data_IF_470126847481
#
_entry.id   IF_470126847481
#
_cell.length_a   1.000
_cell.length_b   1.000
_cell.length_c   1.000
_cell.angle_alpha   90.00
_cell.angle_beta   90.00
_cell.angle_gamma   90.00
#
_symmetry.space_group_name_H-M   'P 1'
#
loop_
_entity.id
_entity.type
_entity.pdbx_description
1 polymer ?
#
# COMPACT_ATOMS: atom_id res chain seq x y z
N UNK A 1 -0.44 13.65 19.59
CA UNK A 1 -0.49 14.42 18.20
C UNK A 1 -0.26 13.23 16.84
N UNK A 2 -1.11 12.78 15.71
CA UNK A 2 -0.86 12.46 14.58
C UNK A 2 0.73 12.59 14.19
N UNK A 3 1.30 11.60 13.82
CA UNK A 3 2.68 11.37 13.00
C UNK A 3 2.66 12.52 11.95
N UNK A 4 3.17 13.58 11.96
CA UNK A 4 2.63 14.06 10.52
C UNK A 4 3.93 13.49 9.58
N UNK A 5 3.60 12.74 8.88
CA UNK A 5 4.45 12.09 7.89
C UNK A 5 3.75 13.00 6.79
N UNK A 6 5.23 13.37 5.71
CA UNK A 6 5.34 14.13 4.62
C UNK A 6 5.69 13.18 3.58
N UNK A 7 5.38 13.80 1.79
CA UNK A 7 6.01 12.87 1.11
C UNK A 7 7.10 12.91 0.96
N UNK A 8 8.22 13.46 1.75
CA UNK A 8 9.48 13.69 1.34
C UNK A 8 10.15 12.16 2.58
N UNK A 9 9.88 11.83 3.61
CA UNK A 9 9.84 10.86 4.60
C UNK A 9 9.03 9.85 3.94
N UNK A 10 7.86 9.83 3.51
CA UNK A 10 7.23 9.07 2.64
C UNK A 10 8.48 8.21 1.83
N UNK A 11 8.78 8.89 1.00
CA UNK A 11 10.04 8.43 -0.46
C UNK A 11 11.26 7.82 0.16
N UNK A 12 11.24 8.71 1.35
CA UNK A 12 12.77 7.76 1.87
C UNK A 12 12.98 6.44 2.20
N UNK A 13 11.42 6.23 3.05
CA UNK A 13 10.91 5.09 3.79
C UNK A 13 10.70 4.22 2.37
N UNK A 14 10.36 4.38 1.26
CA UNK A 14 9.77 3.53 0.51
C UNK A 14 11.24 3.15 -0.36
N UNK A 15 12.13 4.42 -0.26
CA UNK A 15 13.88 4.07 -1.27
C UNK A 15 14.23 2.60 0.08
N UNK A 16 14.34 3.20 0.97
CA UNK A 16 15.09 2.15 2.04
C UNK A 16 14.19 0.68 1.76
N UNK A 17 12.82 0.64 1.74
CA UNK A 17 12.08 -0.59 1.59
C UNK A 17 13.06 -1.47 0.72
N UNK A 18 13.06 -0.60 -1.02
CA UNK A 18 13.70 -0.65 -1.70
C UNK A 18 15.16 -1.24 -1.26
N UNK A 19 15.94 -0.59 -1.02
CA UNK A 19 17.06 -0.66 -0.72
C UNK A 19 17.87 -1.68 0.42
N UNK A 20 17.14 -1.60 1.68
CA UNK A 20 17.94 -2.53 2.47
C UNK A 20 17.97 -4.47 2.29
N UNK A 21 17.19 -4.83 1.20
CA UNK A 21 17.08 -6.32 1.33
C UNK A 21 15.97 -6.93 2.25
N UNK A 22 16.70 -7.63 3.19
CA UNK A 22 15.64 -8.53 4.17
C UNK A 22 15.40 -8.04 5.46
N UNK A 23 16.13 -6.76 5.64
CA UNK A 23 16.00 -5.58 6.98
C UNK A 23 14.22 -5.38 6.85
N UNK A 24 13.74 -5.22 8.11
CA UNK A 24 13.13 -4.02 8.00
C UNK A 24 12.74 -2.94 7.94
N UNK A 25 11.65 -1.97 7.50
CA UNK A 25 11.78 -0.82 7.34
C UNK A 25 10.48 -0.46 7.70
N UNK A 26 10.48 0.52 8.92
CA UNK A 26 9.19 0.76 9.44
C UNK A 26 9.47 2.71 9.43
N UNK A 27 7.92 2.88 9.63
CA UNK A 27 7.79 4.84 9.37
C UNK A 27 7.61 4.83 11.20
N UNK A 28 7.58 6.04 11.16
CA UNK A 28 7.04 6.97 12.66
C UNK A 28 7.19 6.16 13.75
N UNK A 29 8.40 5.20 14.10
CA UNK A 29 8.78 4.42 14.70
C UNK A 29 8.46 5.04 16.72
N UNK A 30 7.65 4.77 17.31
CA UNK A 30 8.25 5.45 19.06
C UNK A 30 9.17 4.47 19.31
N UNK A 31 10.37 5.16 19.51
CA UNK A 31 11.25 3.67 20.21
C UNK A 31 10.97 4.96 21.98
N UNK A 32 11.21 3.89 22.66
CA UNK A 32 11.45 4.49 24.18
C UNK A 32 12.93 5.26 24.52
N UNK A 33 12.69 6.20 24.94
CA UNK A 33 14.03 6.77 25.35
C UNK A 33 14.85 6.61 26.50
N UNK A 34 15.71 5.85 26.70
CA UNK A 34 16.35 5.09 27.89
C UNK A 34 16.84 6.09 29.31
N UNK A 35 17.05 7.17 29.13
CA UNK A 35 16.90 7.92 30.34
C UNK A 35 15.53 8.70 30.57
N UNK A 36 14.55 8.98 30.31
CA UNK A 36 13.00 9.32 30.64
C UNK A 36 12.38 8.20 30.73
N UNK A 37 12.44 7.20 30.07
CA UNK A 37 10.99 6.33 29.85
C UNK A 37 10.12 6.65 29.36
N UNK A 38 9.80 7.85 28.61
CA UNK A 38 8.82 8.46 27.79
C UNK A 38 9.38 8.06 25.79
N UNK A 39 8.23 8.41 25.58
CA UNK A 39 8.52 7.52 23.69
C UNK A 39 8.67 8.67 22.77
N UNK A 40 9.83 8.44 22.16
CA UNK A 40 10.15 9.88 21.02
C UNK A 40 10.24 8.80 19.63
N UNK A 41 9.11 9.58 18.67
CA UNK A 41 8.70 9.29 17.28
C UNK A 41 10.86 9.11 16.97
N UNK A 42 10.87 8.35 15.70
CA UNK A 42 12.04 8.45 14.63
C UNK A 42 11.06 8.05 13.00
N UNK A 43 11.92 8.87 12.33
CA UNK A 43 10.87 8.82 11.07
C UNK A 43 10.91 7.82 10.63
N UNK A 44 12.17 7.04 9.93
CA UNK A 44 12.37 5.73 9.78
C UNK A 44 13.48 5.33 10.48
N UNK A 45 12.83 3.99 10.76
CA UNK A 45 13.70 2.87 11.49
C UNK A 45 13.62 1.73 9.96
N UNK A 46 15.33 1.19 10.10
CA UNK A 46 15.37 -0.18 9.67
C UNK A 46 16.49 -0.97 10.46
N UNK A 47 15.85 -2.26 10.76
CA UNK A 47 16.25 -3.13 11.20
C UNK A 47 16.77 -4.26 11.09
N UNK A 48 17.60 -4.90 11.54
CA UNK A 48 17.81 -6.20 10.69
C UNK A 48 18.92 -7.09 12.03
N UNK A 49 19.23 -8.13 11.63
CA UNK A 49 20.27 -8.87 12.30
C UNK A 49 21.54 -9.13 11.87
N UNK A 50 22.02 -8.70 12.78
CA UNK A 50 24.13 -9.31 12.34
C UNK A 50 24.71 -9.73 13.59
N UNK A 51 25.11 -11.26 12.79
CA UNK A 51 25.55 -12.08 13.61
C UNK A 51 25.11 -12.51 14.49
N UNK A 52 23.15 -12.11 14.96
CA UNK A 52 22.59 -12.47 15.95
C UNK A 52 22.21 -11.52 17.10
N UNK A 53 23.21 -10.39 16.57
CA UNK A 53 22.64 -8.93 17.09
C UNK A 53 21.84 -8.27 16.48
N UNK A 54 20.65 -7.48 17.37
CA UNK A 54 19.96 -6.55 16.77
C UNK A 54 20.84 -5.10 16.24
N UNK A 55 20.52 -4.94 14.89
CA UNK A 55 21.14 -3.40 14.45
C UNK A 55 20.13 -2.74 13.88
N UNK A 56 19.69 -1.59 14.48
CA UNK A 56 18.79 -0.53 14.62
C UNK A 56 19.44 0.71 13.52
N UNK A 57 19.08 1.36 12.43
CA UNK A 57 19.71 2.40 11.87
C UNK A 57 18.54 3.32 11.85
N UNK A 58 18.27 4.36 12.61
CA UNK A 58 17.55 5.38 12.64
C UNK A 58 17.80 6.72 11.22
N UNK A 59 16.75 6.70 10.76
CA UNK A 59 16.78 8.18 10.13
C UNK A 59 15.50 9.18 10.31
N UNK A 60 16.39 10.43 10.19
CA UNK A 60 15.50 11.58 10.12
C UNK A 60 15.29 12.53 9.09
N UNK A 61 13.91 12.79 8.88
CA UNK A 61 14.22 13.37 7.51
C UNK A 61 13.72 14.93 7.75
N UNK A 62 13.97 15.81 7.08
CA UNK A 62 13.57 17.37 6.96
C UNK A 62 14.04 17.33 5.43
N UNK A 63 12.40 18.51 5.14
CA UNK A 63 11.97 18.87 3.89
C UNK A 63 11.80 20.38 4.51
N UNK A 64 12.80 20.67 4.45
CA UNK A 64 12.78 22.54 4.17
C UNK A 64 13.57 23.32 3.30
N UNK A 65 13.13 24.72 2.54
CA UNK A 65 14.57 25.23 1.52
C UNK A 65 15.55 25.78 2.35
N UNK A 66 15.91 25.46 3.25
CA UNK A 66 17.40 25.86 3.75
C UNK A 66 17.65 24.92 4.29
N UNK A 67 19.01 24.45 3.69
CA UNK A 67 20.19 23.93 4.53
C UNK A 67 19.88 23.72 6.15
N UNK A 68 20.02 22.73 6.21
CA UNK A 68 19.74 22.10 7.87
C UNK A 68 21.26 22.88 8.50
N UNK A 69 20.95 23.71 9.69
CA UNK A 69 21.98 24.02 10.53
C UNK A 69 22.53 23.06 11.73
N UNK A 70 23.75 23.22 12.21
CA UNK A 70 24.34 23.24 13.11
C UNK A 70 23.13 22.64 14.67
N UNK A 71 22.22 23.56 15.01
CA UNK A 71 21.34 23.40 15.58
C UNK A 71 20.31 22.19 15.58
N UNK A 72 19.95 21.52 14.44
CA UNK A 72 19.13 20.85 13.86
C UNK A 72 20.25 19.24 14.18
N UNK A 73 21.06 19.21 13.82
CA UNK A 73 21.86 18.16 13.84
C UNK A 73 22.44 18.03 15.26
N UNK A 74 22.39 18.53 16.11
CA UNK A 74 23.19 18.48 17.32
C UNK A 74 21.67 17.90 18.53
N UNK A 75 20.40 18.81 17.76
CA UNK A 75 19.02 17.83 18.41
C UNK A 75 19.11 16.78 17.81
N UNK A 76 19.21 16.22 16.61
CA UNK A 76 18.83 14.54 16.56
C UNK A 76 20.26 13.81 17.07
N UNK A 77 21.61 13.97 17.54
CA UNK A 77 22.69 13.55 18.37
C UNK A 77 21.73 13.59 19.68
N UNK A 78 21.56 14.61 20.30
CA UNK A 78 21.06 14.19 21.79
C UNK A 78 19.72 13.66 21.81
N UNK A 79 18.96 13.58 21.14
CA UNK A 79 17.74 12.43 20.79
C UNK A 79 18.80 11.13 20.95
N UNK A 80 19.27 10.67 20.00
CA UNK A 80 19.48 9.38 19.69
C UNK A 80 20.64 8.86 20.66
N UNK A 81 21.53 9.99 21.12
CA UNK A 81 22.26 9.56 22.20
C UNK A 81 21.53 8.47 23.40
N UNK A 82 20.22 9.20 23.47
CA UNK A 82 19.32 7.96 24.36
C UNK A 82 18.60 7.13 23.80
N UNK A 83 18.04 6.91 23.05
CA UNK A 83 17.63 5.94 21.92
C UNK A 83 18.39 4.79 21.32
N UNK A 84 17.81 3.38 21.23
CA UNK A 84 18.31 2.17 21.29
C UNK A 84 18.95 2.06 19.67
N UNK A 85 19.03 3.43 19.19
CA UNK A 85 19.74 3.01 18.04
C UNK A 85 20.97 3.21 17.77
N UNK A 86 21.76 2.16 17.03
CA UNK A 86 23.00 2.22 16.35
C UNK A 86 23.79 2.42 15.27
N UNK A 87 22.71 3.44 14.48
CA UNK A 87 23.97 4.30 13.38
C UNK A 87 22.28 5.46 13.26
N UNK A 88 23.22 6.69 13.35
CA UNK A 88 21.72 7.50 13.01
C UNK A 88 22.29 8.36 11.62
N UNK A 89 21.22 8.50 10.66
CA UNK A 89 21.52 9.15 9.46
C UNK A 89 20.26 10.28 9.64
N UNK A 90 20.98 11.54 8.95
CA UNK A 90 19.62 12.05 8.82
C UNK A 90 19.84 12.85 7.40
N UNK A 91 18.15 12.62 6.78
CA UNK A 91 18.37 13.38 5.55
C UNK A 91 17.71 14.28 5.23
N UNK A 92 18.38 15.28 4.50
CA UNK A 92 17.91 16.69 4.05
C UNK A 92 17.60 16.68 3.08
N UNK A 93 16.31 17.62 2.19
CA UNK A 93 15.81 17.86 1.04
C UNK A 93 16.96 19.16 0.35
N UNK A 94 17.61 20.16 0.92
CA UNK A 94 18.34 20.90 1.43
C UNK A 94 19.77 21.26 1.29
N UNK A 95 19.92 19.82 1.76
CA UNK A 95 21.32 19.84 2.44
C UNK A 95 21.61 20.22 3.87
N UNK A 96 22.73 20.68 4.09
CA UNK A 96 22.91 20.85 5.15
C UNK A 96 24.12 21.93 4.87
N UNK A 97 24.30 23.05 6.19
CA UNK A 97 25.66 24.22 6.50
C UNK A 97 26.73 23.29 6.72
N UNK A 98 27.80 23.92 6.65
CA UNK A 98 29.58 23.70 6.68
C UNK A 98 29.62 23.21 7.76
N UNK A 99 29.14 24.10 8.80
CA UNK A 99 29.36 23.80 10.90
C UNK A 99 28.77 21.99 11.18
N UNK A 100 27.34 22.40 10.36
CA UNK A 100 26.38 21.10 10.65
C UNK A 100 27.38 19.48 10.26
N UNK A 101 27.61 19.81 8.87
CA UNK A 101 28.86 18.64 8.64
C UNK A 101 29.93 17.90 9.25
N UNK A 102 30.57 19.46 9.68
CA UNK A 102 31.81 19.05 10.68
C UNK A 102 31.05 18.59 11.84
N UNK A 103 29.96 18.84 12.51
CA UNK A 103 29.80 18.02 13.63
C UNK A 103 29.17 16.90 13.49
N UNK A 104 28.26 16.58 12.24
CA UNK A 104 28.20 15.23 12.12
C UNK A 104 28.97 14.40 12.08
N UNK A 105 30.32 14.22 11.38
CA UNK A 105 31.26 13.75 11.38
C UNK A 105 32.02 13.57 12.22
N UNK A 106 31.94 14.31 12.95
CA UNK A 106 33.09 14.00 14.93
C UNK A 106 31.48 12.84 15.33
N UNK A 107 30.57 13.40 15.16
CA UNK A 107 29.54 12.29 15.81
C UNK A 107 29.25 11.04 15.27
N UNK A 108 29.69 10.78 13.96
CA UNK A 108 29.78 9.51 13.62
C UNK A 108 28.17 9.46 12.45
N UNK A 109 27.59 11.10 12.41
CA UNK A 109 26.78 10.96 11.93
C UNK A 109 26.65 10.76 10.39
N UNK A 110 25.79 9.93 9.57
CA UNK A 110 25.32 10.23 8.17
C UNK A 110 24.68 11.15 7.65
N UNK A 111 24.87 11.88 6.90
CA UNK A 111 24.51 13.03 5.99
C UNK A 111 24.07 13.14 4.84
N UNK A 112 23.04 12.83 4.55
CA UNK A 112 22.26 12.55 2.97
C UNK A 112 21.40 13.64 2.37
N UNK A 113 21.43 14.27 0.92
CA UNK A 113 21.09 14.66 0.23
C UNK A 113 20.22 14.26 -0.45
N UNK A 114 19.15 14.15 -1.00
CA UNK A 114 19.21 13.82 -2.38
C UNK A 114 19.33 14.75 -3.61
N UNK A 115 20.03 14.58 -4.80
CA UNK A 115 20.34 14.98 -6.02
C UNK A 115 19.82 14.93 -7.18
N UNK A 116 19.05 16.00 -7.88
CA UNK A 116 18.59 15.84 -9.24
C UNK A 116 19.70 15.46 -9.77
N UNK A 117 19.71 14.05 -10.78
CA UNK A 117 20.83 14.04 -11.87
C UNK A 117 20.79 14.62 -12.51
N UNK A 118 21.96 15.20 -13.22
CA UNK A 118 22.06 16.28 -14.30
C UNK A 118 21.58 15.41 -15.64
N UNK A 119 21.27 16.82 -16.78
CA UNK A 119 20.33 16.21 -17.86
C UNK A 119 20.68 15.25 -18.44
N UNK A 120 22.12 15.42 -18.42
CA UNK A 120 22.95 15.20 -19.74
C UNK A 120 23.31 13.28 -19.51
N UNK A 121 23.56 13.30 -17.95
CA UNK A 121 23.92 12.49 -16.92
C UNK A 121 22.28 11.24 -17.48
N UNK A 122 21.04 12.11 -16.93
CA UNK A 122 19.66 11.71 -17.13
C UNK A 122 19.61 10.85 -18.77
N UNK A 123 20.22 11.71 -19.67
CA UNK A 123 19.98 11.46 -21.15
C UNK A 123 20.85 10.34 -21.85
N UNK A 124 21.97 10.33 -20.79
CA UNK A 124 23.20 8.73 -20.88
C UNK A 124 22.53 7.84 -20.33
N UNK A 125 21.32 7.83 -19.40
CA UNK A 125 20.81 7.13 -18.84
C UNK A 125 19.47 6.37 -20.07
N UNK A 126 19.78 5.88 -21.09
CA UNK A 126 19.15 5.53 -22.09
C UNK A 126 17.62 4.96 -21.48
N UNK A 127 17.27 5.17 -20.05
CA UNK A 127 16.55 4.44 -19.35
C UNK A 127 15.81 5.06 -17.96
N UNK A 128 15.87 6.64 -18.06
CA UNK A 128 15.05 7.35 -17.42
C UNK A 128 14.04 7.57 -17.58
N UNK A 129 12.72 6.61 -16.65
CA UNK A 129 11.35 6.57 -16.81
C UNK A 129 10.81 7.88 -16.31
N UNK A 130 10.36 8.49 -17.38
CA UNK A 130 9.42 9.73 -16.91
C UNK A 130 8.24 9.84 -16.45
N UNK A 131 7.57 8.66 -17.03
CA UNK A 131 6.02 8.68 -16.70
C UNK A 131 6.13 6.65 -16.23
N UNK A 132 5.19 6.24 -15.52
CA UNK A 132 4.49 5.28 -15.25
C UNK A 132 3.19 4.83 -15.46
N UNK A 133 2.77 4.34 -15.72
CA UNK A 133 1.03 4.26 -16.25
C UNK A 133 0.64 3.01 -15.11
N UNK A 134 -0.10 3.36 -14.11
CA UNK A 134 -0.61 2.46 -13.37
C UNK A 134 -2.12 2.27 -14.08
N UNK A 135 -2.16 0.48 -13.56
CA UNK A 135 -3.85 0.08 -14.06
C UNK A 135 -4.40 -0.08 -13.14
N UNK A 136 -5.64 0.97 -12.51
CA UNK A 136 -6.39 0.35 -11.21
C UNK A 136 -7.71 -0.17 -12.09
N UNK A 137 -7.78 -1.36 -11.07
CA UNK A 137 -9.03 -1.46 -11.56
C UNK A 137 -10.72 -1.76 -10.56
N UNK A 138 -11.16 -0.48 -10.74
CA UNK A 138 -12.30 -0.28 -10.15
C UNK A 138 -13.51 -1.06 -10.55
N UNK A 139 -14.36 -1.72 -9.05
CA UNK A 139 -15.49 -2.34 -9.41
C UNK A 139 -17.11 -1.81 -9.05
N UNK A 140 -17.83 -1.71 -9.52
CA UNK A 140 -19.26 -0.92 -8.98
C UNK A 140 -20.43 -1.95 -9.16
N UNK A 141 -20.52 -2.79 -7.94
CA UNK A 141 -21.87 -3.71 -7.60
C UNK A 141 -22.79 -3.21 -8.47
N UNK A 142 -23.20 -3.49 -9.12
CA UNK A 142 -24.40 -3.62 -9.60
C UNK A 142 -25.96 -4.07 -9.73
N UNK A 143 -25.85 -5.66 -9.55
CA UNK A 143 -27.13 -6.60 -9.42
C UNK A 143 -26.76 -7.48 -8.49
N UNK A 144 -27.89 -8.11 -7.81
CA UNK A 144 -27.38 -9.31 -6.35
C UNK A 144 -29.01 -9.85 -6.89
N UNK A 145 -28.57 -10.92 -8.23
CA UNK A 145 -29.61 -11.75 -8.39
C UNK A 145 -29.59 -13.07 -7.46
N UNK A 146 -30.82 -13.28 -6.75
CA UNK A 146 -30.79 -14.30 -5.70
C UNK A 146 -32.19 -15.69 -6.29
N UNK A 147 -31.58 -17.07 -6.34
CA UNK A 147 -32.91 -17.59 -6.52
C UNK A 147 -33.49 -18.40 -4.93
N UNK A 148 -34.67 -18.33 -4.69
CA UNK A 148 -34.79 -18.84 -3.83
C UNK A 148 -35.39 -20.81 -3.82
N UNK A 149 -35.21 -21.50 -3.06
CA UNK A 149 -35.64 -22.89 -3.07
C UNK A 149 -37.19 -22.37 -2.74
N UNK A 150 -37.73 -23.69 -2.89
CA UNK A 150 -39.03 -23.55 -2.52
C UNK A 150 -39.46 -24.10 -1.69
N UNK A 151 -40.70 -23.03 -0.54
CA UNK A 151 -41.15 -23.61 0.67
C UNK A 151 -42.43 -24.05 0.48
N UNK A 152 -43.03 -24.42 1.85
CA UNK A 152 -44.36 -24.06 2.36
C UNK A 152 -44.75 -23.13 2.52
N UNK A 153 -46.15 -23.13 0.94
CA UNK A 153 -46.34 -22.16 0.71
C UNK A 153 -45.71 -21.11 -0.13
N UNK A 154 -44.51 -21.19 -0.88
CA UNK A 154 -43.97 -20.59 -1.55
C UNK A 154 -43.18 -20.75 -2.60
N UNK A 155 -43.53 -20.82 -3.99
CA UNK A 155 -42.81 -21.29 -4.87
C UNK A 155 -41.38 -20.92 -4.83
N UNK A 156 -40.31 -21.41 -5.87
CA UNK A 156 -39.47 -21.02 -6.08
C UNK A 156 -39.76 -19.46 -6.95
N UNK A 157 -38.62 -18.57 -6.37
CA UNK A 157 -38.34 -17.07 -7.16
C UNK A 157 -37.13 -17.10 -7.47
N UNK A 158 -37.03 -15.68 -8.41
CA UNK A 158 -36.13 -15.20 -8.30
C UNK A 158 -36.12 -13.73 -7.58
N UNK A 159 -34.87 -13.43 -7.18
CA UNK A 159 -35.23 -11.75 -6.43
C UNK A 159 -33.82 -11.04 -6.68
N UNK A 160 -34.38 -10.00 -7.25
CA UNK A 160 -32.91 -8.63 -6.90
C UNK A 160 -32.93 -8.46 -5.64
N UNK A 161 -32.27 -8.25 -5.10
CA UNK A 161 -31.74 -7.61 -3.36
C UNK A 161 -31.41 -6.50 -3.70
N UNK A 162 -31.44 -5.16 -2.97
CA UNK A 162 -30.83 -3.86 -2.51
C UNK A 162 -29.56 -4.83 -1.77
N UNK A 163 -28.65 -3.43 -2.10
CA UNK A 163 -27.53 -3.52 -1.18
C UNK A 163 -27.65 -3.86 0.38
N UNK A 164 -28.25 -3.52 0.54
CA UNK A 164 -28.50 -3.07 2.63
C UNK A 164 -29.12 -4.80 2.92
N UNK A 165 -29.57 -5.54 1.96
CA UNK A 165 -30.43 -6.64 2.61
C UNK A 165 -29.86 -7.61 3.16
N UNK A 166 -30.33 -8.20 4.60
CA UNK A 166 -29.46 -8.95 4.95
C UNK A 166 -29.32 -10.31 4.53
N UNK A 167 -28.08 -10.63 4.75
CA UNK A 167 -28.05 -12.34 4.56
C UNK A 167 -27.38 -13.24 5.55
N UNK A 168 -28.36 -14.35 5.76
CA UNK A 168 -28.46 -15.18 6.90
C UNK A 168 -27.68 -16.27 6.82
N UNK A 169 -26.85 -17.02 7.53
CA UNK A 169 -26.38 -18.63 7.65
C UNK A 169 -26.60 -18.82 8.41
N UNK A 170 -26.58 -20.62 7.94
CA UNK A 170 -26.95 -21.82 8.78
C UNK A 170 -26.35 -21.94 10.16
N UNK A 171 -26.87 -21.97 11.07
CA UNK A 171 -26.62 -21.84 12.50
C UNK A 171 -26.28 -20.32 13.06
N UNK A 172 -26.45 -19.34 12.59
CA UNK A 172 -26.79 -17.68 13.55
C UNK A 172 -28.10 -17.56 12.99
N UNK A 173 -28.06 -16.87 14.24
CA UNK A 173 -29.79 -16.13 14.75
C UNK A 173 -29.40 -14.78 14.09
N UNK A 174 -28.38 -13.90 13.77
CA UNK A 174 -28.23 -13.01 13.30
C UNK A 174 -27.64 -12.85 11.72
N UNK A 175 -27.79 -11.46 11.17
CA UNK A 175 -27.32 -11.90 9.74
C UNK A 175 -25.67 -11.72 9.81
N UNK A 176 -25.11 -12.39 8.96
CA UNK A 176 -23.43 -12.19 9.07
C UNK A 176 -22.98 -11.00 7.74
N UNK A 177 -23.86 -11.07 6.83
CA UNK A 177 -23.52 -9.76 6.38
C UNK A 177 -24.57 -8.99 4.88
N UNK A 178 -24.51 -7.89 4.62
CA UNK A 178 -25.25 -7.59 3.90
C UNK A 178 -25.15 -8.23 2.06
N UNK A 179 -26.23 -7.93 1.55
CA UNK A 179 -25.76 -8.02 0.16
C UNK A 179 -24.59 -7.76 -1.16
N UNK A 180 -24.87 -6.21 -0.45
CA UNK A 180 -23.73 -5.53 -0.98
C UNK A 180 -22.13 -5.97 -0.35
N UNK A 181 -22.16 -6.65 0.89
CA UNK A 181 -20.87 -6.99 1.21
C UNK A 181 -20.64 -8.50 0.66
N UNK A 182 -21.44 -9.11 0.22
CA UNK A 182 -21.34 -10.29 -0.22
C UNK A 182 -20.41 -10.21 -1.72
N UNK A 183 -21.66 -9.28 -2.63
CA UNK A 183 -20.81 -8.97 -4.17
C UNK A 183 -19.55 -8.01 -4.19
N UNK A 184 -19.10 -7.67 -2.88
CA UNK A 184 -17.70 -7.23 -2.55
C UNK A 184 -16.86 -8.06 -2.65
N UNK A 185 -17.04 -9.35 -1.86
CA UNK A 185 -15.94 -10.30 -1.29
C UNK A 185 -16.02 -11.36 -2.54
N UNK A 186 -17.02 -11.43 -3.54
CA UNK A 186 -17.43 -12.37 -4.07
C UNK A 186 -16.39 -11.70 -5.77
N UNK A 187 -16.50 -10.22 -6.11
CA UNK A 187 -15.54 -9.87 -6.71
C UNK A 187 -14.41 -9.98 -6.66
N UNK A 188 -14.15 -9.38 -5.61
CA UNK A 188 -12.76 -9.58 -5.09
C UNK A 188 -11.98 -11.09 -5.32
N UNK A 189 -12.89 -11.87 -5.18
CA UNK A 189 -12.79 -13.50 -4.99
C UNK A 189 -12.12 -13.65 -6.61
N UNK A 190 -13.23 -13.41 -7.66
CA UNK A 190 -13.04 -13.25 -8.84
C UNK A 190 -11.61 -12.73 -9.28
N UNK A 191 -11.72 -11.35 -9.08
CA UNK A 191 -10.35 -11.26 -9.47
C UNK A 191 -8.96 -11.58 -9.36
N UNK A 192 -9.10 -12.17 -7.87
CA UNK A 192 -8.38 -12.92 -7.33
C UNK A 192 -7.87 -13.73 -7.84
N UNK A 193 -9.07 -14.62 -8.37
CA UNK A 193 -9.05 -16.23 -9.46
C UNK A 193 -8.05 -15.83 -10.89
N UNK A 194 -8.98 -14.69 -11.37
CA UNK A 194 -8.02 -14.54 -12.42
C UNK A 194 -6.02 -13.66 -12.66
N UNK A 195 -6.15 -13.81 -11.78
CA UNK A 195 -4.89 -13.37 -11.15
C UNK A 195 -4.22 -11.74 -11.61
N UNK A 196 -5.51 -10.61 -11.67
CA UNK A 196 -5.55 -9.69 -11.68
C UNK A 196 -5.07 -9.09 -10.51
N UNK A 197 -4.16 -8.23 -10.78
CA UNK A 197 -3.38 -7.88 -9.56
C UNK A 197 -3.90 -6.45 -10.48
N UNK A 198 -3.91 -5.97 -9.27
CA UNK A 198 -4.60 -3.93 -9.27
C UNK A 198 -3.26 -3.05 -9.77
N UNK A 199 -2.25 -3.62 -9.42
CA UNK A 199 -0.79 -2.56 -9.76
C UNK A 199 -0.16 -3.44 -10.92
N UNK A 200 -0.72 -3.07 -12.18
CA UNK A 200 0.16 -2.91 -13.44
C UNK A 200 0.75 -2.54 -14.09
N UNK A 201 2.15 -2.40 -14.36
CA UNK A 201 2.50 -1.10 -15.04
C UNK A 201 2.36 -1.85 -16.68
N UNK A 202 2.13 -0.64 -17.31
CA UNK A 202 1.45 -1.26 -18.65
C UNK A 202 1.48 0.23 -19.65
N UNK A 203 1.64 0.08 -20.61
CA UNK A 203 1.28 0.99 -21.57
C UNK A 203 -0.32 0.98 -22.18
N UNK A 204 -0.68 2.07 -22.19
CA UNK A 204 -2.22 2.48 -22.43
C UNK A 204 -2.96 1.91 -23.14
N UNK A 205 -4.34 1.13 -22.70
CA UNK A 205 -5.58 1.42 -23.16
C UNK A 205 -6.80 1.11 -22.41
N UNK A 206 -7.87 1.85 -22.22
CA UNK A 206 -8.55 2.35 -21.38
C UNK A 206 -9.73 1.15 -21.90
N UNK A 207 -10.30 0.02 -21.07
CA UNK A 207 -11.16 -0.73 -21.18
C UNK A 207 -12.37 -0.88 -20.17
N UNK A 208 -13.09 -0.73 -20.12
CA UNK A 208 -14.40 -1.20 -19.95
C UNK A 208 -15.46 -2.51 -19.86
N UNK A 209 -15.38 -3.53 -18.89
CA UNK A 209 -15.77 -4.98 -18.99
C UNK A 209 -16.96 -4.96 -17.69
N UNK A 210 -18.15 -5.55 -18.50
CA UNK A 210 -18.72 -6.31 -17.64
C UNK A 210 -18.63 -7.49 -17.10
N UNK A 211 -18.62 -7.79 -15.65
CA UNK A 211 -18.11 -9.10 -15.43
C UNK A 211 -19.81 -9.15 -14.60
N UNK A 212 -20.49 -10.40 -15.38
CA UNK A 212 -21.53 -10.87 -15.04
C UNK A 212 -21.11 -12.59 -14.44
N UNK A 213 -22.05 -13.24 -13.94
CA UNK A 213 -21.41 -14.47 -13.07
C UNK A 213 -22.47 -15.35 -12.39
N UNK A 214 -22.84 -16.60 -12.98
CA UNK A 214 -23.94 -17.23 -12.15
C UNK A 214 -23.24 -18.52 -11.38
N UNK A 215 -23.63 -18.59 -10.25
CA UNK A 215 -23.35 -20.02 -8.72
C UNK A 215 -25.04 -20.48 -8.70
N UNK A 216 -24.48 -21.69 -8.63
CA UNK A 216 -25.40 -22.65 -8.19
C UNK A 216 -24.71 -22.95 -6.47
N UNK A 217 -25.28 -22.41 -5.43
CA UNK A 217 -24.56 -22.29 -4.23
C UNK A 217 -24.82 -24.40 -3.44
N UNK A 218 -24.21 -24.60 -3.90
CA UNK A 218 -23.91 -26.17 -3.60
C UNK A 218 -22.59 -26.18 -3.34
N UNK A 219 -23.02 -27.69 -1.89
CA UNK A 219 -22.04 -28.23 -1.15
C UNK A 219 -20.85 -27.91 -0.62
N UNK A 220 -20.23 -27.18 -0.70
CA UNK A 220 -18.45 -26.91 -0.54
C UNK A 220 -18.53 -26.00 0.90
N UNK A 221 -20.00 -24.88 0.51
CA UNK A 221 -19.65 -23.66 1.66
C UNK A 221 -21.45 -23.72 2.64
N UNK A 222 -21.49 -23.06 3.65
CA UNK A 222 -22.01 -22.84 4.26
C UNK A 222 -23.95 -22.67 3.77
N UNK A 223 -25.00 -23.48 3.84
CA UNK A 223 -26.44 -22.36 3.40
C UNK A 223 -26.76 -21.62 3.95
N UNK A 224 -27.18 -20.69 2.69
CA UNK A 224 -27.25 -19.58 2.88
C UNK A 224 -29.17 -18.98 2.80
N UNK A 225 -29.43 -18.53 3.83
CA UNK A 225 -30.67 -17.93 3.74
C UNK A 225 -31.12 -16.56 3.58
N UNK A 226 -32.59 -16.14 2.85
CA UNK A 226 -33.27 -14.95 3.39
C UNK A 226 -34.32 -15.16 3.80
N UNK A 227 -34.54 -13.93 4.95
CA UNK A 227 -35.38 -13.62 5.78
C UNK A 227 -36.51 -13.15 5.13
N UNK A 228 -37.85 -13.69 5.10
CA UNK A 228 -39.01 -12.99 4.64
C UNK A 228 -39.57 -12.60 5.66
N UNK A 229 -39.58 -11.39 6.31
CA UNK A 229 -39.92 -10.93 7.65
C UNK A 229 -41.43 -10.41 7.76
N UNK A 230 -42.18 -9.92 6.03
CA UNK A 230 -42.96 -9.13 6.26
C UNK A 230 -44.32 -10.63 6.38
N UNK A 231 -44.22 -11.63 6.54
CA UNK A 231 -45.02 -13.29 6.91
C UNK A 231 -45.30 -13.30 8.31
N UNK A 232 -46.05 -14.14 8.72
CA UNK A 232 -46.26 -14.48 10.14
C UNK A 232 -46.89 -15.69 10.17
N UNK A 233 -46.18 -16.91 10.42
CA UNK A 233 -44.60 -16.39 11.09
C UNK A 233 -43.54 -16.62 9.81
N UNK A 234 -42.46 -15.59 10.04
CA UNK A 234 -41.51 -15.49 9.65
C UNK A 234 -40.74 -16.74 8.62
N UNK A 235 -40.57 -16.59 7.64
CA UNK A 235 -40.08 -18.36 6.71
C UNK A 235 -38.91 -17.44 6.25
N UNK A 236 -37.87 -18.16 6.85
CA UNK A 236 -36.17 -18.07 6.04
C UNK A 236 -36.73 -19.56 4.64
N UNK A 237 -35.67 -18.59 3.92
CA UNK A 237 -35.87 -19.13 2.66
C UNK A 237 -34.47 -19.30 1.88
N UNK A 238 -33.95 -20.56 1.58
CA UNK A 238 -32.75 -21.07 1.10
C UNK A 238 -32.40 -20.54 0.25
N UNK A 239 -30.86 -20.00 -0.23
CA UNK A 239 -30.54 -19.34 -1.67
C UNK A 239 -29.84 -20.42 -2.50
N UNK A 240 -30.23 -20.75 -3.53
CA UNK A 240 -29.64 -22.26 -4.37
C UNK A 240 -28.75 -21.29 -5.33
N UNK A 241 -29.09 -20.40 -5.77
CA UNK A 241 -28.14 -19.64 -6.89
C UNK A 241 -27.95 -18.68 -6.46
N UNK A 242 -26.91 -18.06 -6.89
CA UNK A 242 -26.69 -16.58 -6.73
C UNK A 242 -25.62 -16.15 -8.13
N UNK A 243 -26.86 -14.98 -8.45
CA UNK A 243 -26.14 -13.75 -10.20
C UNK A 243 -25.50 -13.00 -9.53
N UNK A 244 -24.46 -12.47 -9.40
CA UNK A 244 -23.34 -11.46 -9.57
C UNK A 244 -23.48 -10.70 -10.71
N UNK A 245 -23.85 -8.95 -10.80
CA UNK A 245 -23.03 -8.31 -12.03
C UNK A 245 -22.21 -7.50 -10.99
N UNK A 246 -21.13 -6.94 -11.60
CA UNK A 246 -20.22 -5.43 -11.36
C UNK A 246 -19.84 -5.03 -13.08
N UNK A 247 -19.69 -3.89 -12.55
CA UNK A 247 -18.96 -3.36 -13.70
C UNK A 247 -17.70 -3.02 -13.54
N UNK A 248 -17.05 -3.07 -14.46
CA UNK A 248 -15.34 -3.54 -13.64
C UNK A 248 -14.63 -2.58 -14.79
N UNK A 249 -14.67 -1.21 -14.38
CA UNK A 249 -13.49 0.09 -15.18
C UNK A 249 -12.14 -0.20 -15.04
N UNK A 250 -10.98 -0.13 -15.84
CA UNK A 250 -9.92 -0.03 -16.05
C UNK A 250 -9.36 1.18 -15.99
N UNK A 251 -9.10 1.73 -14.87
CA UNK A 251 -8.44 3.35 -14.62
C UNK A 251 -6.90 2.93 -14.64
N UNK A 252 -6.83 4.47 -16.18
CA UNK A 252 -5.61 4.47 -16.25
C UNK A 252 -4.67 5.58 -15.80
N UNK A 253 -3.83 5.75 -14.80
CA UNK A 253 -3.13 6.80 -14.03
C UNK A 253 -1.72 7.11 -14.96
N UNK A 254 -1.39 8.11 -15.06
CA UNK A 254 -0.25 8.51 -15.24
C UNK A 254 0.78 9.04 -13.69
N UNK A 255 1.65 8.37 -13.69
CA UNK A 255 2.31 8.62 -12.40
C UNK A 255 4.27 9.86 -12.99
N UNK A 256 3.73 11.03 -13.09
CA UNK A 256 4.89 11.43 -13.39
C UNK A 256 6.39 11.06 -12.41
N UNK A 257 7.65 10.74 -13.01
CA UNK A 257 8.71 10.18 -12.31
C UNK A 257 9.75 11.01 -12.47
N UNK A 258 10.37 11.58 -10.88
CA UNK A 258 11.55 12.57 -10.92
C UNK A 258 12.49 11.59 -10.53
N UNK A 259 13.55 11.76 -10.73
CA UNK A 259 14.87 11.44 -10.63
C UNK A 259 16.17 12.01 -9.91
N UNK A 260 16.24 10.90 -8.92
CA UNK A 260 17.51 11.35 -7.93
C UNK A 260 18.49 10.59 -7.99
N UNK A 261 19.23 10.69 -6.74
CA UNK A 261 20.26 10.13 -6.33
C UNK A 261 20.25 9.99 -4.93
N UNK A 262 20.53 9.39 -3.53
CA UNK A 262 20.89 9.10 -2.59
C UNK A 262 21.79 8.18 -2.12
N UNK A 263 23.21 8.41 -1.63
CA UNK A 263 23.96 7.63 -1.59
C UNK A 263 24.70 6.93 -2.17
N UNK A 264 24.81 7.39 -3.49
CA UNK A 264 25.43 6.66 -5.01
C UNK A 264 24.15 6.19 -5.90
N UNK A 265 23.02 5.87 -4.84
CA UNK A 265 21.97 5.21 -5.65
C UNK A 265 21.13 5.76 -6.57
N UNK A 266 20.58 5.55 -7.50
CA UNK A 266 19.95 6.36 -8.69
C UNK A 266 18.67 5.46 -8.11
N UNK A 267 17.68 6.84 -8.02
CA UNK A 267 16.23 6.10 -7.69
C UNK A 267 15.35 7.05 -8.32
N UNK A 268 13.80 6.42 -9.08
CA UNK A 268 12.78 7.36 -9.60
C UNK A 268 11.72 7.43 -8.26
N UNK A 269 10.82 8.39 -8.14
CA UNK A 269 9.73 8.46 -7.84
C UNK A 269 8.48 9.25 -7.87
N UNK A 270 7.42 8.82 -7.92
CA UNK A 270 6.31 9.66 -7.98
C UNK A 270 5.04 9.43 -7.48
N UNK A 271 4.38 10.35 -7.48
CA UNK A 271 3.10 10.12 -6.88
C UNK A 271 1.65 10.54 -7.95
N UNK A 272 1.09 10.14 -7.54
CA UNK A 272 -0.71 9.73 -8.53
C UNK A 272 -1.48 9.75 -7.70
N UNK A 273 -3.13 10.19 -7.41
CA UNK A 273 -4.02 9.68 -7.12
C UNK A 273 -4.68 9.24 -8.56
N UNK A 274 -5.71 7.91 -7.99
CA UNK A 274 -7.10 7.74 -8.65
C UNK A 274 -8.00 7.79 -7.84
N UNK A 275 -9.09 7.23 -8.77
CA UNK A 275 -10.73 7.47 -7.84
C UNK A 275 -10.41 6.35 -6.78
N UNK A 276 -9.69 5.18 -6.58
CA UNK A 276 -9.71 4.35 -5.67
C UNK A 276 -8.66 4.50 -4.12
N UNK A 277 -7.55 4.95 -5.17
CA UNK A 277 -6.25 5.15 -4.08
C UNK A 277 -5.13 6.23 -4.63
N UNK A 278 -4.51 6.86 -3.46
CA UNK A 278 -3.81 7.42 -3.50
C UNK A 278 -1.92 6.72 -3.40
N UNK A 279 -1.67 6.90 -4.63
CA UNK A 279 -0.08 6.04 -4.71
C UNK A 279 1.41 6.66 -4.83
N UNK A 280 2.59 6.20 -4.25
CA UNK A 280 3.78 6.83 -4.22
C UNK A 280 4.43 5.14 -4.76
N UNK A 281 5.34 5.81 -5.80
CA UNK A 281 6.31 4.66 -6.25
C UNK A 281 7.35 5.29 -6.01
N UNK A 282 8.14 4.25 -5.57
CA UNK A 282 10.20 4.43 -5.75
C UNK A 282 10.13 3.29 -6.27
N UNK A 283 11.41 3.50 -7.05
CA UNK A 283 12.22 2.28 -7.89
C UNK A 283 13.71 2.81 -8.03
N UNK A 284 14.84 1.63 -7.73
CA UNK A 284 15.88 1.70 -8.42
C UNK A 284 16.11 0.93 -9.46
N UNK A 285 16.74 1.17 -10.59
CA UNK A 285 17.38 0.69 -11.88
C UNK A 285 16.12 0.36 -13.10
N UNK A 286 15.45 1.00 -13.38
CA UNK A 286 14.17 0.65 -14.10
C UNK A 286 14.61 1.00 -15.93
N UNK A 287 15.19 -0.79 -15.71
CA UNK A 287 15.56 -1.21 -16.72
C UNK A 287 14.00 -1.75 -17.48
N UNK A 288 13.19 -1.22 -18.32
CA UNK A 288 12.29 -1.76 -19.17
C UNK A 288 12.64 -2.93 -19.78
N UNK A 289 11.58 -3.61 -19.49
CA UNK A 289 12.47 -4.75 -20.28
C UNK A 289 11.19 -5.21 -21.46
N UNK A 290 11.58 -5.72 -22.53
CA UNK A 290 10.55 -5.92 -23.85
C UNK A 290 9.06 -5.77 -23.71
N UNK A 291 8.51 -6.37 -22.59
CA UNK A 291 7.30 -5.89 -21.89
C UNK A 291 6.66 -4.56 -21.45
N UNK A 292 7.65 -3.83 -21.35
CA UNK A 292 7.32 -2.85 -20.90
C UNK A 292 7.29 -2.87 -19.31
N UNK A 293 7.86 -3.81 -18.40
CA UNK A 293 7.74 -4.20 -17.12
C UNK A 293 8.71 -3.51 -16.40
N UNK A 294 8.76 -2.93 -15.11
CA UNK A 294 9.93 -2.53 -14.76
C UNK A 294 11.28 -4.10 -13.85
N UNK A 295 11.79 -3.80 -14.86
CA UNK A 295 12.85 -4.69 -14.45
C UNK A 295 13.92 -4.52 -13.06
N UNK A 296 13.81 -3.38 -12.99
CA UNK A 296 14.29 -3.02 -11.57
C UNK A 296 13.76 -3.23 -10.47
N UNK A 297 14.09 -2.87 -9.33
CA UNK A 297 13.44 -3.15 -7.91
C UNK A 297 12.18 -1.84 -7.81
N UNK A 298 11.52 -2.37 -7.24
CA UNK A 298 10.53 -1.45 -7.14
C UNK A 298 9.41 -1.53 -5.54
N UNK A 299 9.19 -0.36 -5.07
CA UNK A 299 8.45 -0.17 -4.36
C UNK A 299 6.90 0.53 -4.32
N UNK A 300 5.64 0.08 -4.15
CA UNK A 300 4.73 0.98 -4.37
C UNK A 300 3.81 0.88 -3.05
N UNK A 301 3.79 1.80 -2.68
CA UNK A 301 2.66 2.41 -1.58
C UNK A 301 1.44 2.75 -2.36
N UNK A 302 0.34 2.11 -1.51
CA UNK A 302 -1.20 2.41 -2.17
C UNK A 302 -1.99 2.73 -0.76
N UNK A 303 -2.59 3.75 -0.63
CA UNK A 303 -3.47 4.44 0.41
C UNK A 303 -4.70 4.66 -0.02
N UNK A 304 -5.50 3.62 0.43
CA UNK A 304 -7.03 3.18 0.18
C UNK A 304 -7.96 3.75 1.35
N UNK A 305 -9.01 3.35 1.18
CA UNK A 305 -9.99 3.96 2.41
C UNK A 305 -9.54 2.69 3.52
N UNK A 306 -9.50 1.24 3.22
CA UNK A 306 -9.56 0.45 3.80
C UNK A 306 -8.14 0.39 4.77
N UNK A 307 -6.95 1.36 4.26
CA UNK A 307 -5.37 1.64 4.97
C UNK A 307 -4.86 1.58 3.97
N UNK A 308 -3.30 1.44 4.46
CA UNK A 308 -1.77 1.56 3.96
C UNK A 308 -1.48 0.47 3.59
N UNK A 309 -0.99 -0.18 2.06
CA UNK A 309 -0.15 -1.34 2.36
C UNK A 309 1.03 -0.81 1.27
N UNK A 310 1.85 -1.53 1.55
CA UNK A 310 3.22 -1.30 0.61
C UNK A 310 3.53 -2.63 -0.18
N UNK A 311 3.47 -2.47 -1.24
CA UNK A 311 4.06 -3.60 -2.47
C UNK A 311 5.10 -3.76 -2.61
N UNK A 312 6.04 -4.16 -2.68
CA UNK A 312 7.18 -4.67 -3.34
C UNK A 312 8.25 -5.71 -4.01
N UNK A 313 8.64 -5.54 -4.83
CA UNK A 313 9.31 -6.30 -6.01
C UNK A 313 11.11 -6.23 -5.85
N UNK A 314 11.82 -7.18 -5.94
CA UNK A 314 13.32 -7.27 -6.17
C UNK A 314 13.38 -7.58 -7.83
N UNK A 315 14.59 -6.72 -8.06
CA UNK A 315 15.11 -6.92 -9.32
C UNK A 315 15.00 -8.26 -9.54
N UNK A 316 14.22 -8.66 -10.91
CA UNK A 316 14.27 -9.46 -11.75
C UNK A 316 13.49 -10.61 -11.08
N UNK A 317 12.57 -10.21 -10.09
CA UNK A 317 11.62 -11.00 -9.01
C UNK A 317 10.34 -11.14 -10.21
N UNK A 318 9.14 -11.94 -9.90
CA UNK A 318 8.05 -12.00 -10.76
C UNK A 318 7.02 -11.28 -9.50
N UNK A 319 7.07 -12.06 -8.46
CA UNK A 319 6.22 -12.43 -7.19
C UNK A 319 6.60 -10.86 -6.40
N UNK A 320 5.29 -10.14 -5.72
CA UNK A 320 5.48 -9.10 -5.17
C UNK A 320 5.07 -9.39 -3.61
N UNK A 321 5.77 -9.06 -2.83
CA UNK A 321 5.71 -9.11 -1.43
C UNK A 321 4.83 -8.27 -1.25
N UNK A 322 4.29 -8.30 0.16
CA UNK A 322 3.56 -7.37 0.46
C UNK A 322 3.37 -7.26 1.78
N UNK A 323 3.66 -5.94 2.51
CA UNK A 323 4.46 -5.42 4.14
C UNK A 323 3.43 -4.45 4.23
N UNK A 324 2.64 -5.39 5.20
CA UNK A 324 1.55 -4.57 5.72
C UNK A 324 1.77 -3.37 6.49
N UNK A 325 1.61 -2.42 6.46
CA UNK A 325 1.79 -0.88 7.41
C UNK A 325 1.05 -1.31 8.22
N UNK A 326 1.03 -1.93 9.61
CA UNK A 326 0.47 -1.73 10.64
C UNK A 326 -0.02 -0.22 10.74
N UNK A 327 -1.58 0.22 11.13
CA UNK A 327 -2.10 1.48 11.03
C UNK A 327 -1.51 1.52 12.58
N UNK A 328 -0.47 2.39 12.92
CA UNK A 328 -0.42 2.99 14.37
C UNK A 328 -1.56 3.89 14.80
N UNK A 329 -2.31 2.84 14.91
CA UNK A 329 -3.32 3.49 15.90
C UNK A 329 -2.64 2.84 17.39
N UNK A 330 -2.22 4.03 18.11
CA UNK A 330 -1.93 4.17 19.71
C UNK A 330 -3.92 4.57 20.37
N UNK A 331 -4.01 3.89 20.69
CA UNK A 331 -5.18 4.18 21.43
C UNK A 331 -5.83 5.50 22.04
#
# INVERSE_FOLDING_TARGET
MPARTNLFQETVALLQTVLSGDASVSESVMLTDALTGTMREVDVVVESTLAGHPVVVALECRDHARPQDVTWVEQEIGKHARLPTNKLVLVSSSGFTREARQVAEKHHVALLTPRPLDVDYIAQLKRAVRSVWLRTIVTTPELLVVRLDAAPGWPAEELELPRDHPIYVAGRDEPVFSAGRFVQGFVDAILSLRGVNPLNVFTAEEDKTLICADFPLSSEGPDMYLLAADVDPPVLRRVAEVRVSAEVEIEVASVPMETAQLNGSVYAYGATTTSAMDVLMVTTNLDLDASGEAAGSVAVRVVTRAGRVVFRRGAGQTEWKIDEVAESRPG
#
